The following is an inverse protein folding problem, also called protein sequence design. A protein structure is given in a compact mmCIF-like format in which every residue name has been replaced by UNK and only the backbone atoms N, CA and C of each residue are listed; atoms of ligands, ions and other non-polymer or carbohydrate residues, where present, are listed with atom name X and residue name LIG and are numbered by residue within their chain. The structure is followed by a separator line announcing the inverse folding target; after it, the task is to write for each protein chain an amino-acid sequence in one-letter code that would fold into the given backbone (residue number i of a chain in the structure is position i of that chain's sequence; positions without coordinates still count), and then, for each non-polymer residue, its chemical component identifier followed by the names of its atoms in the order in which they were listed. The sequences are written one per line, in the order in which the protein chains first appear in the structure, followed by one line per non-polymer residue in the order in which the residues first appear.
data_IF_097377665061
#
_entry.id   IF_097377665061
#
_cell.length_a   1.000
_cell.length_b   1.000
_cell.length_c   1.000
_cell.angle_alpha   90.00
_cell.angle_beta   90.00
_cell.angle_gamma   90.00
#
_symmetry.space_group_name_H-M   'P 1'
#
loop_
_entity.id
_entity.type
_entity.pdbx_description
1 polymer ?
#
# COMPACT_ATOMS: atom_id res chain seq x y z
N UNK A 1 26.17 7.91 -21.57
CA UNK A 1 24.93 7.35 -20.82
C UNK A 1 24.86 5.53 -21.37
N UNK A 2 25.38 5.75 -19.59
CA UNK A 2 25.39 4.01 -19.61
C UNK A 2 24.17 3.49 -18.93
N UNK A 3 23.24 2.23 -19.87
CA UNK A 3 22.55 1.83 -19.97
C UNK A 3 22.54 0.90 -18.18
N UNK A 4 21.66 1.89 -17.37
CA UNK A 4 21.27 0.72 -16.03
C UNK A 4 20.75 -0.32 -16.19
N UNK A 5 21.04 -0.80 -16.04
CA UNK A 5 20.26 -2.35 -16.54
C UNK A 5 19.48 -3.00 -14.85
N UNK A 6 18.16 -2.41 -15.30
CA UNK A 6 17.55 -2.61 -14.58
C UNK A 6 17.67 -4.35 -14.29
N UNK A 7 17.14 -4.56 -12.93
CA UNK A 7 16.41 -6.02 -12.61
C UNK A 7 15.96 -6.48 -13.67
N UNK A 8 15.63 -7.71 -14.01
CA UNK A 8 15.00 -8.63 -14.93
C UNK A 8 13.62 -8.58 -14.33
N UNK A 9 12.77 -7.43 -15.46
CA UNK A 9 11.14 -7.10 -14.77
C UNK A 9 10.70 -8.19 -15.57
N UNK A 10 9.89 -8.52 -14.05
CA UNK A 10 9.06 -10.15 -14.09
C UNK A 10 9.05 -10.89 -12.73
N UNK A 11 10.49 -10.18 -12.36
CA UNK A 11 10.78 -11.44 -10.03
C UNK A 11 9.93 -10.34 -9.48
N UNK A 12 9.56 -10.85 -8.78
CA UNK A 12 9.06 -10.28 -7.42
C UNK A 12 10.18 -10.00 -6.55
N UNK A 13 10.15 -8.94 -5.97
CA UNK A 13 10.98 -8.65 -5.11
C UNK A 13 10.83 -9.18 -4.23
N UNK A 14 12.15 -9.80 -3.42
CA UNK A 14 11.92 -10.97 -2.87
C UNK A 14 11.76 -11.84 -2.57
N UNK A 15 11.17 -12.40 -3.93
CA UNK A 15 10.32 -13.82 -4.40
C UNK A 15 11.16 -14.77 -4.05
N UNK A 16 10.87 -16.08 -3.62
CA UNK A 16 11.03 -17.52 -3.62
C UNK A 16 12.06 -18.00 -5.00
N UNK A 17 12.63 -18.52 -4.91
CA UNK A 17 13.08 -19.34 -6.28
C UNK A 17 13.63 -20.73 -5.49
N UNK A 18 13.10 -21.81 -6.55
CA UNK A 18 13.83 -22.94 -5.81
C UNK A 18 14.76 -23.23 -6.28
N UNK A 19 15.74 -22.45 -7.57
CA UNK A 19 17.03 -22.72 -7.53
C UNK A 19 17.46 -22.40 -6.91
N UNK A 20 17.43 -21.37 -5.82
CA UNK A 20 18.76 -20.85 -5.20
C UNK A 20 18.10 -20.55 -3.15
N UNK A 21 17.13 -21.72 -3.18
CA UNK A 21 16.00 -22.12 -1.99
C UNK A 21 17.31 -22.75 -1.32
N UNK A 22 17.81 -22.49 -0.06
CA UNK A 22 18.69 -22.69 1.02
C UNK A 22 17.90 -22.95 2.60
N UNK A 23 18.40 -23.81 3.09
CA UNK A 23 17.85 -23.98 4.53
C UNK A 23 16.58 -24.96 4.46
N UNK A 24 16.12 -24.99 3.37
CA UNK A 24 14.81 -25.87 3.41
C UNK A 24 14.56 -27.39 4.30
N UNK A 25 13.80 -27.70 4.86
CA UNK A 25 13.74 -29.02 5.74
C UNK A 25 12.79 -29.97 4.34
N UNK A 26 12.75 -31.01 4.43
CA UNK A 26 12.27 -31.65 3.74
C UNK A 26 10.90 -31.41 3.48
N UNK A 27 9.91 -31.69 5.33
CA UNK A 27 8.64 -31.20 4.98
C UNK A 27 8.71 -29.94 4.28
N UNK A 28 9.25 -28.44 4.62
CA UNK A 28 9.36 -27.36 3.99
C UNK A 28 9.26 -27.55 2.43
N UNK A 29 10.07 -28.63 1.66
CA UNK A 29 10.22 -28.79 0.64
C UNK A 29 9.09 -29.20 0.46
N UNK A 30 8.27 -30.50 0.58
CA UNK A 30 6.88 -31.16 0.56
C UNK A 30 6.26 -30.43 0.35
N UNK A 31 6.02 -29.18 1.01
CA UNK A 31 5.11 -28.25 1.34
C UNK A 31 5.15 -27.41 0.11
N UNK A 32 6.39 -26.82 -0.43
CA UNK A 32 6.69 -26.24 -1.45
C UNK A 32 5.83 -26.44 -2.72
N UNK A 33 6.48 -27.91 -2.86
CA UNK A 33 6.13 -28.70 -4.09
C UNK A 33 4.36 -28.96 -4.49
N UNK A 34 3.66 -28.80 -3.07
CA UNK A 34 2.11 -29.20 -3.08
C UNK A 34 1.69 -28.45 -3.45
N UNK A 35 2.29 -27.00 -3.15
CA UNK A 35 1.64 -25.39 -3.35
C UNK A 35 1.57 -25.60 -4.97
N UNK A 36 3.13 -25.58 -5.13
CA UNK A 36 3.35 -25.66 -6.81
C UNK A 36 2.32 -26.07 -7.51
N UNK A 37 2.34 -27.70 -7.13
CA UNK A 37 1.46 -28.31 -7.84
C UNK A 37 -0.20 -28.16 -7.90
N UNK A 38 -0.85 -27.72 -6.90
CA UNK A 38 -2.20 -27.07 -6.80
C UNK A 38 -2.44 -25.58 -6.83
N UNK A 39 -1.52 -24.38 -6.78
CA UNK A 39 -1.91 -23.08 -6.46
C UNK A 39 -1.13 -22.91 -8.25
N UNK A 40 -0.19 -23.47 -8.60
CA UNK A 40 0.46 -23.02 -9.59
C UNK A 40 1.68 -21.98 -9.57
N UNK A 41 2.27 -21.60 -10.14
CA UNK A 41 3.42 -20.73 -9.79
C UNK A 41 3.14 -19.17 -9.98
N UNK A 42 1.93 -18.97 -9.94
CA UNK A 42 1.49 -17.43 -10.02
C UNK A 42 1.42 -16.59 -8.43
N UNK A 43 1.11 -17.78 -7.35
CA UNK A 43 1.26 -17.47 -6.46
C UNK A 43 2.79 -17.58 -5.82
N UNK A 44 3.41 -16.65 -5.65
CA UNK A 44 4.46 -16.86 -5.16
C UNK A 44 5.00 -16.10 -3.81
N UNK A 45 5.66 -17.25 -3.62
CA UNK A 45 6.54 -17.39 -1.96
C UNK A 45 7.37 -16.01 -1.50
N UNK A 46 7.84 -15.34 -0.77
CA UNK A 46 8.64 -14.44 -0.31
C UNK A 46 9.75 -15.35 0.60
N UNK A 47 11.01 -14.50 0.74
CA UNK A 47 12.29 -15.21 0.67
C UNK A 47 13.09 -16.23 0.06
N UNK A 48 14.24 -16.23 0.24
CA UNK A 48 15.29 -17.69 -0.17
C UNK A 48 14.91 -18.77 0.88
N UNK A 49 14.12 -18.48 2.02
CA UNK A 49 13.55 -20.17 2.80
C UNK A 49 12.22 -19.39 3.43
N UNK A 50 11.05 -19.34 2.67
CA UNK A 50 9.92 -19.20 2.95
C UNK A 50 9.73 -19.79 4.56
N UNK A 51 8.86 -18.86 5.14
CA UNK A 51 8.21 -19.39 6.36
C UNK A 51 6.76 -19.71 6.64
N UNK A 52 6.33 -20.88 6.91
CA UNK A 52 5.51 -21.53 7.41
C UNK A 52 4.78 -21.30 8.49
N UNK A 53 3.85 -20.33 8.20
CA UNK A 53 3.21 -19.50 9.29
C UNK A 53 1.70 -20.60 9.51
N UNK A 54 2.00 -21.21 11.07
CA UNK A 54 0.95 -21.69 11.80
C UNK A 54 -0.11 -21.26 12.92
N UNK A 55 0.00 -19.80 13.10
CA UNK A 55 -0.60 -18.87 13.93
C UNK A 55 0.21 -17.55 14.15
N UNK A 56 -0.17 -16.63 14.44
CA UNK A 56 -0.12 -15.67 14.80
C UNK A 56 -1.14 -14.41 15.68
N UNK A 57 -0.33 -13.81 16.49
CA UNK A 57 -0.85 -12.81 17.64
C UNK A 57 -0.14 -11.05 17.89
N UNK A 58 -0.76 -10.30 17.80
CA UNK A 58 -0.95 -9.04 17.77
C UNK A 58 0.51 -8.69 16.50
N UNK A 59 2.02 -8.68 16.53
CA UNK A 59 3.03 -8.58 15.81
C UNK A 59 3.87 -9.64 15.03
N UNK A 60 3.42 -10.83 16.11
CA UNK A 60 4.31 -12.17 15.77
C UNK A 60 3.71 -13.17 15.23
N UNK A 61 4.31 -13.81 14.33
CA UNK A 61 3.94 -14.67 13.87
C UNK A 61 4.63 -15.89 14.36
N UNK A 62 4.23 -17.50 14.32
CA UNK A 62 4.39 -18.30 14.64
C UNK A 62 4.63 -19.63 13.61
N UNK A 63 5.75 -20.50 13.76
CA UNK A 63 5.69 -21.68 12.59
C UNK A 63 5.18 -22.99 13.59
N UNK A 64 5.48 -23.74 12.53
CA UNK A 64 4.82 -24.81 13.25
C UNK A 64 5.93 -25.48 14.30
N UNK A 65 6.85 -25.20 14.53
CA UNK A 65 7.59 -25.51 15.22
C UNK A 65 7.82 -24.42 16.58
N UNK A 66 6.47 -23.22 16.26
CA UNK A 66 6.68 -22.53 17.48
C UNK A 66 7.53 -21.28 17.72
N UNK A 67 8.42 -21.92 16.27
CA UNK A 67 9.43 -20.41 16.50
C UNK A 67 8.77 -19.30 16.63
N UNK A 68 9.09 -17.82 16.81
CA UNK A 68 8.79 -16.58 16.84
C UNK A 68 9.53 -15.70 15.66
N UNK A 69 8.37 -14.96 14.47
CA UNK A 69 9.00 -13.84 13.87
C UNK A 69 7.99 -12.86 14.38
N UNK A 70 9.24 -11.64 14.18
CA UNK A 70 8.75 -10.35 13.89
C UNK A 70 8.11 -9.71 12.64
N UNK A 71 6.90 -9.61 12.59
CA UNK A 71 5.90 -8.96 11.41
C UNK A 71 6.07 -7.71 11.32
N UNK A 72 7.34 -6.84 10.68
CA UNK A 72 7.79 -5.63 10.84
C UNK A 72 7.08 -5.02 8.80
N UNK A 73 6.16 -6.00 8.19
CA UNK A 73 6.11 -5.81 7.23
C UNK A 73 4.30 -5.75 6.69
N UNK A 74 3.43 -6.46 7.27
CA UNK A 74 2.25 -6.59 7.20
C UNK A 74 1.38 -5.41 7.48
N UNK A 75 0.71 -4.67 6.75
CA UNK A 75 -0.30 -3.52 6.70
C UNK A 75 -2.00 -3.98 6.64
N UNK A 76 -1.89 -5.25 6.43
CA UNK A 76 -3.26 -5.80 6.36
C UNK A 76 -3.87 -6.00 7.72
N UNK A 77 -3.22 -6.61 8.34
CA UNK A 77 -3.65 -6.71 10.02
C UNK A 77 -3.36 -4.88 10.88
N UNK A 78 -3.68 -4.18 10.43
CA UNK A 78 -3.26 -3.10 11.11
C UNK A 78 -3.39 -2.81 12.37
N UNK A 79 -4.16 -3.36 12.93
CA UNK A 79 -4.42 -3.39 14.61
C UNK A 79 -3.83 -5.06 15.04
N UNK A 80 -3.03 -5.30 14.49
CA UNK A 80 -2.61 -6.76 14.78
C UNK A 80 -3.00 -7.95 14.33
N UNK A 81 -2.18 -9.16 14.54
CA UNK A 81 -2.63 -10.41 14.04
C UNK A 81 -3.75 -10.96 15.39
N UNK A 82 -5.12 -11.55 15.00
CA UNK A 82 -6.10 -11.93 15.92
C UNK A 82 -6.45 -11.02 17.32
N UNK A 83 -6.75 -9.90 16.63
CA UNK A 83 -7.25 -8.70 17.81
C UNK A 83 -8.42 -9.44 18.33
N UNK A 84 -8.08 -9.11 19.49
CA UNK A 84 -10.05 -10.00 20.57
C UNK A 84 -11.20 -9.44 20.01
N UNK A 85 -10.95 -7.96 19.55
CA UNK A 85 -12.12 -7.32 19.68
C UNK A 85 -12.67 -7.13 18.09
N UNK A 86 -11.37 -7.87 17.39
CA UNK A 86 -11.94 -7.68 15.56
C UNK A 86 -12.42 -9.23 15.60
N UNK A 87 -12.07 -9.93 16.13
CA UNK A 87 -12.35 -11.41 16.15
C UNK A 87 -13.71 -11.90 16.46
N UNK A 88 -14.33 -11.30 17.93
CA UNK A 88 -15.22 -11.10 18.37
C UNK A 88 -16.69 -10.52 17.98
N UNK A 89 -16.32 -9.54 16.94
CA UNK A 89 -17.21 -8.77 16.28
C UNK A 89 -17.51 -9.68 15.20
N UNK A 90 -16.42 -10.06 14.58
CA UNK A 90 -16.71 -10.96 13.10
C UNK A 90 -17.31 -12.52 13.96
N UNK A 91 -17.14 -13.12 14.82
CA UNK A 91 -17.84 -14.07 15.03
C UNK A 91 -19.15 -13.88 15.51
N UNK A 92 -19.64 -12.89 16.65
CA UNK A 92 -21.15 -12.17 17.26
C UNK A 92 -22.06 -11.86 15.61
N UNK A 93 -21.40 -10.74 14.38
CA UNK A 93 -22.17 -10.49 13.60
C UNK A 93 -22.40 -11.87 12.82
N UNK A 94 -21.63 -12.74 12.40
CA UNK A 94 -21.45 -14.13 11.76
C UNK A 94 -22.69 -15.24 11.80
N UNK A 95 -22.51 -15.02 13.64
CA UNK A 95 -23.78 -16.04 14.45
C UNK A 95 -24.90 -15.14 14.11
N UNK A 96 -25.49 -13.92 14.15
CA UNK A 96 -26.56 -13.16 13.61
C UNK A 96 -26.77 -13.39 12.19
N UNK A 97 -26.41 -12.92 11.83
CA UNK A 97 -26.72 -12.46 10.36
C UNK A 97 -25.41 -12.10 9.14
N UNK A 98 -25.32 -12.70 8.04
CA UNK A 98 -24.52 -12.09 6.83
C UNK A 98 -25.61 -12.04 5.65
N UNK A 99 -25.40 -10.79 5.23
CA UNK A 99 -26.03 -10.59 4.15
C UNK A 99 -26.08 -9.17 3.49
N UNK A 100 -26.48 -8.84 2.25
CA UNK A 100 -26.10 -7.94 1.46
C UNK A 100 -26.77 -6.92 1.74
N UNK A 101 -26.61 -5.46 0.93
CA UNK A 101 -26.81 -4.26 1.35
C UNK A 101 -28.34 -4.00 0.57
N UNK A 102 -29.10 -4.89 -0.02
CA UNK A 102 -30.53 -4.64 -0.52
C UNK A 102 -31.38 -4.87 0.52
N UNK A 103 -30.57 -5.08 1.72
CA UNK A 103 -31.96 -4.96 2.87
C UNK A 103 -31.38 -3.57 4.07
N UNK A 104 -32.25 -3.16 4.76
CA UNK A 104 -31.78 -2.09 5.85
C UNK A 104 -31.09 -2.68 7.00
N UNK A 105 -30.13 -2.40 6.98
CA UNK A 105 -28.71 -2.77 7.79
C UNK A 105 -28.58 -1.39 8.86
N UNK A 106 -28.43 -1.47 10.32
CA UNK A 106 -28.40 -0.82 10.79
C UNK A 106 -26.98 -0.89 11.09
N UNK A 107 -26.02 -1.71 11.22
CA UNK A 107 -24.52 -1.84 11.07
C UNK A 107 -23.84 -0.98 10.10
N UNK A 108 -24.41 -1.51 8.83
CA UNK A 108 -23.91 -0.35 7.74
C UNK A 108 -23.47 0.90 7.65
N UNK A 109 -24.95 1.25 8.34
CA UNK A 109 -25.34 3.32 8.30
C UNK A 109 -24.32 3.19 9.19
N UNK A 110 -24.34 2.85 10.35
CA UNK A 110 -23.41 3.44 11.48
C UNK A 110 -22.05 3.63 11.24
N UNK A 111 -21.47 2.29 10.68
CA UNK A 111 -19.79 2.48 10.04
C UNK A 111 -19.79 3.42 8.68
N UNK A 112 -20.75 3.45 8.07
CA UNK A 112 -21.03 4.44 6.90
C UNK A 112 -20.50 5.96 7.94
N UNK A 113 -21.54 6.48 8.68
CA UNK A 113 -21.40 7.74 9.53
C UNK A 113 -19.82 8.09 10.11
N UNK A 114 -19.87 6.63 10.83
CA UNK A 114 -18.15 6.86 11.67
C UNK A 114 -16.91 6.96 10.63
N UNK A 115 -17.08 6.46 9.68
CA UNK A 115 -16.06 6.70 8.20
C UNK A 115 -16.40 7.72 7.55
N UNK A 116 -17.73 8.41 7.18
CA UNK A 116 -17.60 9.51 6.87
C UNK A 116 -17.39 11.01 7.57
N UNK A 117 -17.54 10.73 8.79
CA UNK A 117 -16.79 11.41 9.73
C UNK A 117 -15.18 11.75 10.08
N UNK A 118 -14.69 10.57 9.53
CA UNK A 118 -13.31 10.78 9.46
C UNK A 118 -12.62 11.87 8.20
N UNK A 119 -13.18 12.22 7.57
CA UNK A 119 -12.72 12.81 6.43
C UNK A 119 -13.32 14.23 6.50
N UNK A 120 -12.42 15.23 6.36
CA UNK A 120 -12.58 16.67 6.07
C UNK A 120 -13.06 16.95 5.18
N UNK A 121 -14.12 18.31 5.09
CA UNK A 121 -14.36 18.97 4.10
C UNK A 121 -15.88 18.79 3.27
N UNK A 122 -16.24 18.19 2.13
CA UNK A 122 -17.24 18.28 1.45
C UNK A 122 -17.85 16.99 2.10
N UNK A 123 -19.13 16.99 2.12
CA UNK A 123 -20.17 15.72 2.71
C UNK A 123 -19.63 14.80 1.02
N UNK A 124 -19.34 13.41 1.34
CA UNK A 124 -19.09 12.58 0.76
C UNK A 124 -20.03 11.08 0.52
N UNK A 125 -20.51 10.07 -0.21
CA UNK A 125 -20.59 9.04 -0.22
C UNK A 125 -20.04 8.12 0.29
N UNK A 126 -20.48 7.02 0.93
CA UNK A 126 -19.01 5.27 0.89
C UNK A 126 -20.08 4.28 -0.05
N UNK A 127 -19.36 4.19 -0.76
CA UNK A 127 -19.44 2.30 -1.68
C UNK A 127 -18.83 1.58 -1.27
N UNK A 128 -18.93 0.67 -0.74
CA UNK A 128 -18.32 -0.80 -0.33
C UNK A 128 -18.45 -2.26 -1.06
N UNK A 129 -17.02 -2.70 -1.19
CA UNK A 129 -16.36 -3.03 -1.99
C UNK A 129 -15.74 -4.48 -0.77
N UNK A 130 -15.04 -6.02 -1.57
CA UNK A 130 -13.98 -6.38 -0.99
C UNK A 130 -12.74 -6.26 -1.00
N UNK A 131 -12.45 -5.80 -2.15
CA UNK A 131 -10.97 -5.63 -2.47
C UNK A 131 -10.89 -3.74 -2.34
N UNK A 132 -9.27 -4.13 -2.69
CA UNK A 132 -8.75 -2.42 -3.08
C UNK A 132 -8.77 -2.69 -4.77
N UNK A 133 -8.67 -3.67 -5.24
CA UNK A 133 -8.89 -3.30 -7.10
C UNK A 133 -10.29 -3.22 -6.99
N UNK A 134 -11.17 -3.72 -6.57
CA UNK A 134 -12.78 -3.90 -6.98
C UNK A 134 -13.04 -2.33 -6.44
N UNK A 135 -12.17 -1.26 -5.25
CA UNK A 135 -12.80 -0.35 -5.00
C UNK A 135 -11.90 1.04 -6.00
N UNK A 136 -10.58 0.34 -6.93
CA UNK A 136 -9.89 1.18 -7.55
C UNK A 136 -10.86 1.01 -9.20
N UNK A 137 -11.16 0.10 -9.31
CA UNK A 137 -12.19 -0.21 -10.13
C UNK A 137 -13.59 0.63 -10.37
N UNK A 138 -14.14 0.50 -9.19
CA UNK A 138 -15.46 1.06 -9.50
C UNK A 138 -15.12 3.17 -9.15
N UNK A 139 -13.85 3.31 -8.50
CA UNK A 139 -13.54 4.55 -8.69
C UNK A 139 -12.78 5.47 -10.41
N UNK A 140 -12.54 4.40 -10.98
CA UNK A 140 -12.01 4.69 -11.84
C UNK A 140 -13.26 4.58 -13.09
N UNK A 141 -14.10 3.63 -13.39
CA UNK A 141 -15.45 3.88 -13.78
C UNK A 141 -16.17 4.87 -13.46
N UNK A 142 -16.52 5.64 -12.53
CA UNK A 142 -17.18 6.78 -11.84
C UNK A 142 -16.20 7.89 -12.30
N UNK A 143 -14.82 8.12 -12.22
CA UNK A 143 -14.21 9.13 -12.66
C UNK A 143 -14.77 9.39 -13.81
N UNK A 144 -14.74 8.04 -15.34
CA UNK A 144 -14.94 8.25 -16.37
C UNK A 144 -16.17 8.58 -16.74
N UNK A 145 -17.14 7.94 -16.00
CA UNK A 145 -18.76 8.37 -16.10
C UNK A 145 -18.82 9.90 -15.70
N UNK A 146 -18.04 10.35 -14.89
CA UNK A 146 -18.47 11.57 -14.63
C UNK A 146 -17.74 12.92 -15.87
N UNK A 147 -16.87 12.76 -15.91
CA UNK A 147 -15.77 13.45 -17.02
C UNK A 147 -16.40 13.58 -18.25
N UNK A 148 -16.85 12.34 -18.43
CA UNK A 148 -17.03 11.47 -19.77
C UNK A 148 -15.30 11.52 -20.61
N UNK A 149 -14.01 11.57 -19.78
CA UNK A 149 -13.15 11.62 -20.53
C UNK A 149 -12.30 9.82 -20.22
N UNK A 150 -11.43 9.20 -20.82
CA UNK A 150 -10.73 8.26 -20.58
C UNK A 150 -9.68 7.71 -19.74
N UNK A 151 -8.87 9.00 -20.18
CA UNK A 151 -7.51 8.72 -19.85
C UNK A 151 -7.01 8.99 -18.57
N UNK A 152 -6.13 7.51 -18.08
CA UNK A 152 -5.74 7.79 -16.36
C UNK A 152 -4.00 8.18 -16.67
N UNK A 153 -3.82 8.90 -15.51
CA UNK A 153 -2.54 9.09 -15.31
C UNK A 153 -2.37 8.28 -13.94
N UNK A 154 -0.86 7.85 -14.08
CA UNK A 154 0.08 6.98 -12.72
C UNK A 154 1.21 7.10 -12.66
N UNK A 155 1.42 7.45 -11.26
CA UNK A 155 3.22 6.88 -11.44
C UNK A 155 3.82 5.37 -11.88
N UNK A 156 5.11 5.60 -12.31
CA UNK A 156 6.05 4.54 -13.21
C UNK A 156 5.48 2.99 -12.60
N UNK A 157 5.62 2.93 -11.16
CA UNK A 157 5.94 1.90 -10.38
C UNK A 157 4.12 1.79 -9.71
N UNK A 158 3.37 2.31 -10.25
CA UNK A 158 1.61 2.18 -9.06
C UNK A 158 1.54 0.92 -8.91
N UNK A 159 0.73 0.57 -7.94
CA UNK A 159 0.06 -0.54 -8.20
C UNK A 159 -1.52 -0.76 -7.12
N UNK A 160 -2.22 -0.52 -8.40
CA UNK A 160 -3.72 0.07 -7.68
C UNK A 160 -4.49 -1.25 -7.97
N UNK A 161 -3.87 -2.12 -7.83
CA UNK A 161 -4.97 -3.75 -8.13
C UNK A 161 -4.52 -4.63 -9.20
N UNK A 162 -5.58 -5.97 -9.41
CA UNK A 162 -5.48 -6.82 -10.41
C UNK A 162 -6.58 -7.00 -10.76
N UNK A 163 -7.53 -6.81 -10.69
CA UNK A 163 -8.52 -6.90 -11.95
C UNK A 163 -8.12 -6.39 -13.21
N UNK A 164 -8.91 -6.89 -14.55
CA UNK A 164 -8.38 -6.67 -15.76
C UNK A 164 -8.36 -4.66 -15.80
N UNK A 165 -9.26 -4.04 -15.40
CA UNK A 165 -9.08 -2.68 -15.37
C UNK A 165 -7.58 -2.39 -14.58
N UNK A 166 -7.93 -2.60 -13.15
CA UNK A 166 -6.71 -2.01 -12.38
C UNK A 166 -5.60 -2.74 -12.70
N UNK A 167 -5.04 -4.00 -13.45
CA UNK A 167 -3.83 -4.37 -13.80
C UNK A 167 -3.63 -3.46 -14.50
N UNK A 168 -4.48 -2.73 -15.67
CA UNK A 168 -4.52 -1.76 -16.72
C UNK A 168 -4.03 -1.00 -16.68
N UNK A 169 -3.66 -0.24 -15.10
CA UNK A 169 -2.92 0.73 -14.81
C UNK A 169 -2.04 0.51 -13.32
N UNK A 170 -1.42 -0.48 -13.06
CA UNK A 170 -0.56 -0.78 -12.08
C UNK A 170 0.77 -1.97 -12.89
N UNK A 171 1.25 -0.81 -13.46
CA UNK A 171 2.52 -1.26 -14.09
C UNK A 171 3.74 -1.77 -13.27
N UNK A 172 4.11 -2.02 -12.01
CA UNK A 172 4.86 -2.75 -11.13
C UNK A 172 4.09 -4.36 -11.20
N UNK A 173 3.12 -4.58 -11.73
CA UNK A 173 3.02 -6.00 -12.11
C UNK A 173 4.14 -6.55 -13.21
N UNK A 174 4.23 -5.94 -13.74
CA UNK A 174 5.77 -6.47 -14.37
C UNK A 174 5.08 -6.22 -16.55
N UNK A 175 6.01 -6.36 -16.83
CA UNK A 175 5.80 -6.15 -18.28
C UNK A 175 5.25 -6.67 -18.99
N UNK A 176 4.45 -7.92 -18.90
CA UNK A 176 3.27 -8.51 -19.03
C UNK A 176 1.48 -8.44 -18.75
N UNK A 177 2.05 -7.75 -18.02
CA UNK A 177 0.76 -6.92 -17.71
C UNK A 177 0.57 -5.72 -18.95
N UNK A 178 0.13 -5.36 -20.15
CA UNK A 178 -0.21 -4.92 -20.50
C UNK A 178 -1.14 -2.97 -20.09
N UNK A 179 0.01 -1.54 -20.26
CA UNK A 179 -0.82 -1.46 -19.94
C UNK A 179 -2.59 -0.69 -20.69
N UNK A 180 -3.47 -0.01 -20.48
CA UNK A 180 -4.61 0.17 -21.01
C UNK A 180 -4.27 1.70 -22.17
N UNK A 181 -4.90 1.48 -23.67
CA UNK A 181 -4.23 2.24 -24.40
C UNK A 181 -4.38 4.15 -24.06
N UNK A 182 -5.45 4.27 -22.74
CA UNK A 182 -5.25 5.60 -22.95
C UNK A 182 -4.40 5.94 -21.09
N UNK A 183 -3.72 4.73 -20.82
CA UNK A 183 -3.21 4.98 -19.38
C UNK A 183 -1.85 5.71 -19.55
N UNK A 184 -1.40 6.48 -18.88
CA UNK A 184 -0.26 7.66 -18.85
C UNK A 184 0.72 7.41 -17.97
N UNK A 185 1.85 7.18 -18.05
CA UNK A 185 2.80 7.22 -16.39
C UNK A 185 3.35 8.56 -16.72
N UNK A 186 3.56 8.93 -14.47
CA UNK A 186 4.67 9.78 -14.60
C UNK A 186 5.50 9.45 -14.09
N UNK A 187 6.78 9.93 -13.95
CA UNK A 187 7.97 9.82 -12.84
C UNK A 187 7.38 9.86 -11.28
N UNK A 188 7.81 9.35 -10.35
CA UNK A 188 7.89 9.88 -8.95
C UNK A 188 8.23 10.51 -8.23
N UNK A 189 8.09 11.43 -7.24
CA UNK A 189 8.39 12.26 -6.66
C UNK A 189 9.92 11.84 -5.92
N UNK A 190 10.84 11.72 -6.69
CA UNK A 190 11.95 11.03 -6.02
C UNK A 190 12.92 11.85 -5.38
N UNK A 191 12.32 12.33 -4.11
CA UNK A 191 12.85 13.40 -3.01
C UNK A 191 14.25 13.27 -2.66
N UNK A 192 15.01 11.84 -2.98
CA UNK A 192 16.28 11.55 -2.91
C UNK A 192 16.66 11.56 -4.43
N UNK A 193 16.43 12.26 -5.51
CA UNK A 193 17.16 12.28 -6.50
C UNK A 193 16.99 13.80 -6.99
N UNK A 194 15.90 14.34 -6.40
CA UNK A 194 15.01 15.26 -6.85
C UNK A 194 15.03 16.52 -6.29
N UNK A 195 15.53 17.95 -6.10
CA UNK A 195 15.44 18.98 -4.78
C UNK A 195 14.24 18.96 -4.18
N UNK A 196 14.15 18.79 -2.97
CA UNK A 196 12.63 19.00 -2.52
C UNK A 196 11.66 20.36 -3.20
N UNK A 197 12.30 21.27 -2.86
CA UNK A 197 11.56 22.44 -3.33
C UNK A 197 10.68 22.61 -4.63
N UNK A 198 11.28 21.83 -5.76
CA UNK A 198 11.03 21.43 -6.99
C UNK A 198 10.24 21.04 -7.32
N UNK A 199 10.16 19.83 -6.86
CA UNK A 199 9.67 18.36 -7.34
C UNK A 199 8.23 18.33 -7.36
N UNK A 200 6.83 19.07 -6.27
CA UNK A 200 5.28 19.56 -6.87
C UNK A 200 5.79 19.80 -8.21
N UNK A 201 6.53 21.19 -8.57
CA UNK A 201 6.43 22.15 -9.98
C UNK A 201 6.45 21.17 -11.02
N UNK A 202 7.58 20.74 -10.57
CA UNK A 202 8.16 19.41 -12.14
C UNK A 202 7.35 18.17 -12.01
N UNK A 203 6.73 17.67 -11.15
CA UNK A 203 5.52 16.98 -11.41
C UNK A 203 4.42 16.92 -11.73
N UNK A 204 3.69 18.54 -11.48
CA UNK A 204 3.07 18.82 -12.31
C UNK A 204 2.77 19.08 -13.90
N UNK A 205 4.59 19.81 -14.23
CA UNK A 205 4.51 19.61 -15.57
C UNK A 205 4.54 18.55 -16.21
N UNK A 206 5.28 17.28 -15.57
CA UNK A 206 5.29 15.89 -16.03
C UNK A 206 4.04 15.50 -16.42
N UNK A 207 3.15 15.99 -15.15
CA UNK A 207 1.55 14.96 -15.49
C UNK A 207 0.63 16.29 -17.00
N UNK A 208 1.08 17.40 -16.89
CA UNK A 208 0.50 18.59 -17.77
C UNK A 208 1.06 17.83 -19.49
N UNK A 209 2.63 17.17 -19.59
CA UNK A 209 2.90 16.44 -20.82
C UNK A 209 1.85 15.59 -21.36
N UNK A 210 1.67 14.43 -19.79
CA UNK A 210 0.33 13.62 -20.19
C UNK A 210 -0.94 14.15 -20.69
N UNK A 211 -1.22 14.94 -20.10
CA UNK A 211 -2.82 15.43 -20.00
C UNK A 211 -2.54 16.33 -21.63
N UNK A 212 -1.72 16.59 -22.29
CA UNK A 212 -1.66 16.89 -23.56
C UNK A 212 -1.89 16.10 -24.52
N UNK A 213 -1.04 14.69 -24.26
CA UNK A 213 -0.91 13.58 -25.22
C UNK A 213 -2.75 13.12 -25.05
N UNK A 214 -2.91 12.79 -24.36
CA UNK A 214 -4.05 12.20 -24.17
C UNK A 214 -5.08 13.18 -24.81
N UNK A 215 -5.44 14.71 -24.30
CA UNK A 215 -5.97 15.40 -25.08
C UNK A 215 -5.76 15.23 -26.84
N UNK A 216 -4.60 15.44 -27.35
CA UNK A 216 -4.57 14.86 -28.65
C UNK A 216 -4.96 13.77 -29.41
N UNK A 217 -5.09 12.89 -28.50
CA UNK A 217 -5.62 11.36 -29.17
C UNK A 217 -7.43 11.30 -28.94
N UNK A 218 -7.98 12.83 -28.44
CA UNK A 218 -9.26 12.47 -28.01
C UNK A 218 -9.68 11.91 -26.85
N UNK A 219 -8.84 11.80 -26.14
CA UNK A 219 -9.39 10.58 -24.53
C UNK A 219 -9.56 11.47 -23.61
N UNK A 220 -8.83 12.83 -23.81
CA UNK A 220 -9.02 13.62 -22.20
C UNK A 220 -8.68 12.95 -21.11
N UNK A 221 -8.41 13.56 -19.70
CA UNK A 221 -8.40 13.29 -18.63
C UNK A 221 -9.28 12.82 -18.05
N UNK A 222 -9.93 11.24 -17.65
CA UNK A 222 -10.50 11.14 -16.71
C UNK A 222 -10.36 11.34 -14.85
N UNK A 223 -8.92 10.59 -14.67
CA UNK A 223 -8.37 11.21 -13.38
C UNK A 223 -6.37 10.84 -12.84
N UNK A 224 -6.25 11.69 -12.51
CA UNK A 224 -4.79 10.88 -11.54
C UNK A 224 -5.04 10.38 -10.66
N UNK A 225 -4.59 9.19 -10.51
CA UNK A 225 -4.67 8.28 -9.47
C UNK A 225 -3.20 7.77 -8.77
N UNK A 226 -2.82 8.32 -7.14
CA UNK A 226 -1.64 7.84 -6.96
C UNK A 226 -2.20 7.37 -5.01
N UNK A 227 -1.17 6.49 -4.93
CA UNK A 227 -0.90 6.53 -2.97
C UNK A 227 -0.41 7.40 -2.73
N UNK A 228 -0.94 8.29 -2.03
CA UNK A 228 -0.15 9.55 -1.37
C UNK A 228 1.21 9.57 -0.21
N UNK A 229 1.51 8.28 -0.26
CA UNK A 229 2.54 7.58 -0.07
C UNK A 229 4.14 6.91 -1.13
N UNK A 230 2.93 7.11 -2.46
CA UNK A 230 4.03 6.48 -3.52
C UNK A 230 4.98 5.65 -3.22
N UNK A 231 4.10 4.01 -2.28
CA UNK A 231 4.35 2.83 -1.82
C UNK A 231 5.03 2.14 -2.62
N UNK A 232 4.52 1.88 -3.71
CA UNK A 232 5.43 1.15 -4.69
C UNK A 232 6.25 1.92 -5.77
N UNK A 233 6.32 3.03 -6.01
CA UNK A 233 7.78 3.89 -6.64
C UNK A 233 8.90 3.91 -5.43
N UNK A 234 9.00 3.30 -4.26
CA UNK A 234 9.51 3.38 -3.51
C UNK A 234 9.41 4.53 -2.02
N UNK A 235 8.91 4.80 -1.37
CA UNK A 235 7.79 5.45 -0.62
C UNK A 235 8.67 6.54 -0.27
N UNK A 236 7.65 7.49 -0.69
CA UNK A 236 8.12 8.91 -1.04
C UNK A 236 7.27 9.72 -0.24
N UNK A 237 7.55 10.07 0.67
CA UNK A 237 6.53 10.80 1.91
C UNK A 237 6.77 12.20 1.80
N UNK A 238 7.79 12.83 1.82
CA UNK A 238 8.11 13.81 1.68
C UNK A 238 8.90 14.40 0.36
N UNK A 239 8.58 15.77 0.08
CA UNK A 239 7.49 16.78 0.88
C UNK A 239 5.80 16.53 0.38
N UNK A 240 5.04 17.16 1.48
CA UNK A 240 3.88 16.83 1.82
C UNK A 240 3.42 17.58 0.82
N UNK A 241 3.45 19.03 0.15
CA UNK A 241 2.75 19.79 -0.89
C UNK A 241 2.79 19.02 -2.31
N UNK A 242 3.63 18.36 -2.71
CA UNK A 242 3.89 17.33 -4.09
C UNK A 242 2.50 17.56 -4.44
N UNK A 243 1.66 17.04 -3.67
CA UNK A 243 0.32 16.35 -4.79
C UNK A 243 -0.70 17.76 -5.24
N UNK A 244 -0.17 18.68 -4.14
CA UNK A 244 -1.01 19.98 -4.88
C UNK A 244 -1.13 20.60 -6.05
N UNK A 245 -0.19 20.86 -6.87
CA UNK A 245 0.20 21.72 -7.90
C UNK A 245 -0.53 20.60 -9.24
N UNK A 246 -0.07 19.20 -8.82
CA UNK A 246 -0.58 18.34 -9.86
C UNK A 246 -2.21 17.93 -9.77
N UNK A 247 -2.71 17.97 -8.45
CA UNK A 247 -4.29 18.13 -8.53
C UNK A 247 -4.92 19.24 -9.09
N UNK A 248 -4.19 20.54 -9.06
CA UNK A 248 -4.69 21.92 -9.77
C UNK A 248 -4.53 21.90 -11.91
N UNK A 249 -3.41 21.55 -11.96
CA UNK A 249 -3.61 20.71 -13.44
C UNK A 249 -4.68 19.79 -14.04
N UNK A 250 -4.86 18.60 -13.48
CA UNK A 250 -5.56 18.10 -13.55
C UNK A 250 -7.13 18.14 -13.11
N UNK A 251 -7.52 18.94 -12.42
CA UNK A 251 -8.89 19.77 -12.35
C UNK A 251 -9.07 20.68 -13.71
N UNK A 252 -7.58 21.54 -13.51
CA UNK A 252 -8.05 22.62 -15.28
C UNK A 252 -8.20 21.91 -15.99
N UNK A 253 -7.73 20.59 -16.05
CA UNK A 253 -8.12 19.43 -17.51
C UNK A 253 -9.69 18.71 -17.59
N UNK A 254 -10.30 19.01 -16.54
CA UNK A 254 -11.45 18.69 -16.51
C UNK A 254 -11.47 17.01 -15.93
N UNK A 255 -10.50 16.38 -15.12
CA UNK A 255 -9.98 15.31 -14.38
C UNK A 255 -10.72 15.51 -13.26
N UNK A 256 -10.12 14.30 -12.25
CA UNK A 256 -10.76 13.79 -10.93
C UNK A 256 -9.27 13.46 -10.44
N UNK A 257 -8.97 13.93 -8.99
CA UNK A 257 -8.12 13.01 -8.46
C UNK A 257 -8.66 12.00 -7.30
N UNK A 258 -8.23 10.69 -7.72
CA UNK A 258 -8.20 9.42 -6.83
C UNK A 258 -7.28 9.64 -5.72
N UNK A 259 -7.44 10.05 -4.63
CA UNK A 259 -6.44 9.21 -3.50
C UNK A 259 -6.33 7.74 -3.14
N UNK A 260 -5.57 7.07 -3.45
CA UNK A 260 -5.57 5.17 -3.01
C UNK A 260 -4.95 5.22 -2.08
N UNK A 261 -5.84 5.00 -0.84
CA UNK A 261 -5.32 5.09 0.83
C UNK A 261 -5.20 3.60 1.04
N UNK A 262 -5.24 2.60 -0.19
CA UNK A 262 -5.46 1.27 0.42
C UNK A 262 -3.73 1.02 1.32
N UNK A 263 -2.73 1.64 0.64
CA UNK A 263 -1.42 1.51 1.87
C UNK A 263 -1.38 2.40 2.74
N UNK A 264 -2.10 3.57 2.38
CA UNK A 264 -1.54 5.17 3.37
C UNK A 264 -2.38 5.46 4.40
N UNK A 265 -3.83 4.99 4.24
CA UNK A 265 -4.51 5.41 5.19
C UNK A 265 -4.46 4.48 6.61
N UNK A 266 -5.60 4.59 7.43
CA UNK A 266 -6.16 4.51 8.56
C UNK A 266 -5.02 4.69 9.87
N UNK A 267 -4.30 5.87 9.83
CA UNK A 267 -2.93 5.93 10.63
C UNK A 267 -2.03 5.45 10.28
N UNK A 268 -1.59 4.61 9.13
CA UNK A 268 -0.30 4.67 8.81
C UNK A 268 0.44 5.83 8.59
N UNK A 269 0.24 6.46 8.39
CA UNK A 269 1.62 7.83 8.42
C UNK A 269 1.69 8.76 9.50
N UNK A 270 0.73 8.13 11.35
CA UNK A 270 0.83 8.45 12.40
C UNK A 270 0.52 10.16 12.73
N UNK A 271 0.54 11.25 11.38
CA UNK A 271 0.79 12.32 11.19
C UNK A 271 -0.76 12.16 11.26
N UNK A 272 -1.98 11.94 10.55
CA UNK A 272 -3.05 12.15 10.16
C UNK A 272 -3.59 10.63 9.71
N UNK A 273 -4.64 10.29 10.10
CA UNK A 273 -5.70 9.14 9.36
C UNK A 273 -5.96 8.49 8.27
N UNK A 274 -5.45 9.71 7.53
CA UNK A 274 -5.52 9.41 6.09
C UNK A 274 -4.44 10.25 5.19
N UNK A 275 -3.51 9.30 4.62
CA UNK A 275 -2.40 10.08 4.09
C UNK A 275 -2.54 10.78 3.24
N UNK A 276 -3.50 11.51 2.43
CA UNK A 276 -3.62 12.49 1.55
C UNK A 276 -3.64 13.63 2.30
N UNK A 277 -4.21 13.65 3.68
CA UNK A 277 -4.84 14.80 4.46
C UNK A 277 -3.35 15.59 4.42
N UNK A 278 -1.96 15.18 5.01
CA UNK A 278 -0.87 15.63 5.11
C UNK A 278 -0.49 16.14 4.44
N UNK A 279 -0.92 16.13 3.09
CA UNK A 279 -0.57 17.15 1.75
C UNK A 279 -1.87 18.67 1.98
N UNK A 280 -2.37 18.26 2.37
CA UNK A 280 -3.49 19.54 2.18
C UNK A 280 -4.43 19.68 1.28
N UNK A 281 -4.92 18.55 0.98
CA UNK A 281 -5.45 18.68 -0.38
C UNK A 281 -6.92 18.08 -0.04
N UNK A 282 -8.03 17.89 -0.84
CA UNK A 282 -9.42 17.42 -1.24
C UNK A 282 -9.07 16.18 -1.94
N UNK A 283 -9.29 15.25 -2.15
CA UNK A 283 -9.40 14.55 -3.10
C UNK A 283 -11.02 14.47 -3.52
N UNK A 284 -11.17 13.72 -4.70
CA UNK A 284 -12.58 13.75 -5.71
C UNK A 284 -12.99 12.43 -4.98
N UNK A 285 -12.40 11.87 -5.30
CA UNK A 285 -12.63 9.96 -5.18
C UNK A 285 -11.48 9.48 -4.02
N UNK A 286 -11.57 8.66 -3.23
CA UNK A 286 -10.64 8.01 -1.50
C UNK A 286 -11.24 7.00 -1.87
N UNK A 287 -9.96 5.97 -2.34
CA UNK A 287 -10.28 4.37 -1.93
C UNK A 287 -9.52 3.98 -0.76
N UNK A 288 -10.33 2.62 -0.45
CA UNK A 288 -9.31 1.87 0.79
C UNK A 288 -9.75 0.69 0.78
N UNK A 289 -8.78 -0.60 1.63
CA UNK A 289 -8.85 -1.61 1.81
C UNK A 289 -7.80 -2.10 2.83
N UNK A 290 -7.28 -3.13 2.71
CA UNK A 290 -5.79 -3.63 3.24
C UNK A 290 -5.95 -3.59 4.64
N UNK A 291 -5.92 -2.89 5.60
CA UNK A 291 -6.37 -2.19 6.94
C UNK A 291 -7.71 -2.27 7.55
N UNK A 292 -8.57 -1.88 6.53
CA UNK A 292 -10.19 -1.53 7.34
C UNK A 292 -10.93 -2.65 7.57
N UNK A 293 -10.34 -4.04 7.21
CA UNK A 293 -11.11 -5.24 8.26
C UNK A 293 -10.27 -6.36 8.57
N UNK A 294 -8.65 -5.64 9.20
CA UNK A 294 -7.57 -6.40 9.81
C UNK A 294 -7.59 -7.69 8.99
N UNK A 295 -7.45 -7.89 7.88
CA UNK A 295 -7.62 -9.14 7.21
C UNK A 295 -8.79 -9.74 6.96
N UNK A 296 -10.45 -9.64 7.09
CA UNK A 296 -11.62 -9.55 6.89
C UNK A 296 -11.64 -9.35 5.52
N UNK A 297 -12.44 -9.39 4.53
CA UNK A 297 -12.22 -8.88 3.28
C UNK A 297 -13.48 -7.52 3.22
N UNK A 298 -12.98 -6.44 3.48
CA UNK A 298 -13.54 -5.06 3.18
C UNK A 298 -12.52 -3.91 2.31
N UNK A 299 -13.24 -3.30 1.62
CA UNK A 299 -12.88 -2.30 0.91
C UNK A 299 -13.71 -1.38 0.61
N UNK A 300 -13.43 -0.05 0.57
CA UNK A 300 -14.51 1.14 -0.04
C UNK A 300 -14.10 2.45 -1.05
N UNK A 301 -15.41 2.87 -1.73
CA UNK A 301 -14.62 4.56 -2.27
C UNK A 301 -15.52 5.40 -1.77
N UNK A 302 -14.96 6.61 -1.42
CA UNK A 302 -15.52 7.60 -1.05
C UNK A 302 -15.97 8.14 -1.95
N UNK A 303 -16.41 9.36 -2.12
CA UNK A 303 -16.63 10.33 -2.53
C UNK A 303 -17.39 11.16 -3.05
N UNK A 304 -17.44 12.54 -3.80
CA UNK A 304 -17.98 13.78 -3.65
C UNK A 304 -19.40 13.45 -4.36
N UNK A 305 -20.68 13.66 -3.88
CA UNK A 305 -21.66 13.51 -4.09
C UNK A 305 -22.05 13.20 -5.68
N UNK A 306 -21.85 14.77 -6.26
CA UNK A 306 -22.29 14.60 -7.36
C UNK A 306 -22.32 13.55 -8.49
N UNK A 307 -20.74 12.75 -8.09
CA UNK A 307 -19.91 12.07 -9.30
C UNK A 307 -21.17 10.67 -8.51
N UNK A 308 -21.29 9.97 -7.77
CA UNK A 308 -21.74 9.26 -6.84
C UNK A 308 -23.62 9.08 -7.68
N UNK A 309 -23.73 10.30 -6.86
CA UNK A 309 -25.63 10.71 -8.10
C UNK A 309 -25.84 10.56 -9.37
N UNK A 310 -24.81 10.89 -10.20
CA UNK A 310 -24.60 10.76 -11.73
C UNK A 310 -24.56 9.77 -11.77
N UNK A 311 -24.18 8.92 -11.47
CA UNK A 311 -23.11 7.15 -11.71
C UNK A 311 -24.99 6.32 -11.17
N UNK A 312 -25.28 6.50 -10.62
CA UNK A 312 -26.60 5.98 -9.71
C UNK A 312 -27.91 6.24 -10.81
N UNK A 313 -28.19 7.41 -10.98
CA UNK A 313 -28.91 7.54 -11.75
C UNK A 313 -29.15 6.79 -12.90
N UNK A 314 -27.54 7.07 -13.70
CA UNK A 314 -27.58 6.23 -14.67
C UNK A 314 -27.35 4.94 -15.00
N UNK A 315 -27.07 4.19 -14.07
CA UNK A 315 -26.18 3.04 -14.08
C UNK A 315 -26.66 1.81 -12.92
N UNK A 316 -27.18 0.76 -13.38
CA UNK A 316 -27.31 -0.33 -12.47
C UNK A 316 -26.14 -0.81 -12.00
N UNK A 317 -25.63 -0.78 -10.21
CA UNK A 317 -25.03 -0.91 -9.88
C UNK A 317 -25.21 -2.16 -8.02
N UNK A 318 -24.66 -3.79 -8.44
CA UNK A 318 -24.49 -3.81 -6.92
C UNK A 318 -23.25 -4.69 -7.58
N UNK A 319 -23.17 -5.19 -5.84
CA UNK A 319 -22.20 -6.27 -5.12
C UNK A 319 -22.49 -6.55 -3.76
N UNK A 320 -22.22 -8.37 -4.51
CA UNK A 320 -23.35 -9.08 -3.87
C UNK A 320 -22.45 -8.96 -1.93
N UNK A 321 -20.99 -9.18 -2.09
CA UNK A 321 -20.30 -8.95 -0.75
C UNK A 321 -19.88 -8.04 -0.09
N UNK A 322 -19.65 -6.85 -1.22
CA UNK A 322 -19.74 -5.46 -0.43
C UNK A 322 -20.53 -4.74 0.01
N UNK A 323 -19.87 -4.09 1.62
CA UNK A 323 -21.07 -3.60 2.54
C UNK A 323 -21.45 -5.22 3.36
N UNK A 324 -21.29 -6.18 3.37
CA UNK A 324 -21.90 -7.48 3.78
C UNK A 324 -22.43 -6.94 5.53
N UNK A 325 -22.90 -7.29 6.42
CA UNK A 325 -22.81 -7.54 7.70
C UNK A 325 -21.64 -7.55 8.60
N UNK A 326 -21.27 -8.83 8.33
CA UNK A 326 -19.65 -9.70 8.70
C UNK A 326 -18.90 -8.30 8.58
N UNK A 327 -18.48 -8.08 7.40
CA UNK A 327 -17.36 -6.99 6.65
C UNK A 327 -17.93 -5.78 7.42
N UNK A 328 -18.86 -5.24 7.68
CA UNK A 328 -19.17 -3.93 8.06
C UNK A 328 -18.85 -4.39 9.60
N UNK A 329 -19.44 -5.11 10.85
CA UNK A 329 -18.49 -5.32 12.02
C UNK A 329 -17.22 -5.86 11.91
N UNK A 330 -16.54 -6.12 11.49
CA UNK A 330 -15.07 -6.07 11.39
C UNK A 330 -14.62 -4.94 11.06
N UNK A 331 -14.90 -3.70 10.32
CA UNK A 331 -14.56 -2.92 9.90
C UNK A 331 -14.84 -1.74 11.16
N UNK A 332 -15.73 -1.56 11.65
CA UNK A 332 -16.24 -0.95 12.70
C UNK A 332 -15.31 -0.83 14.13
N UNK A 333 -15.37 -2.32 14.54
CA UNK A 333 -14.07 -2.75 15.40
C UNK A 333 -12.46 -2.59 14.87
N UNK A 334 -12.41 -2.34 14.05
CA UNK A 334 -11.22 -1.76 13.20
C UNK A 334 -11.00 -0.19 13.55
N UNK A 335 -11.72 0.14 13.40
CA UNK A 335 -11.92 1.86 13.14
C UNK A 335 -11.77 2.53 14.86
N UNK A 336 -12.48 1.56 15.61
CA UNK A 336 -12.76 1.67 16.95
C UNK A 336 -11.14 1.35 17.66
N UNK A 337 -10.99 0.42 17.44
CA UNK A 337 -9.54 -0.02 17.87
C UNK A 337 -8.31 1.06 17.53
N UNK A 338 -8.52 1.47 16.32
CA UNK A 338 -7.35 2.46 16.20
C UNK A 338 -7.59 3.67 16.63
N UNK A 339 -8.65 3.79 17.17
CA UNK A 339 -9.07 5.17 17.96
C UNK A 339 -8.76 5.22 19.36
N UNK A 340 -9.16 4.00 19.81
CA UNK A 340 -9.32 3.80 21.33
C UNK A 340 -7.84 3.79 21.98
N UNK A 341 -7.35 2.76 21.21
CA UNK A 341 -5.65 2.36 21.05
C UNK A 341 -4.56 3.34 20.93
N UNK A 342 -5.40 4.82 20.59
CA UNK A 342 -4.34 5.73 20.05
C UNK A 342 -3.29 5.16 19.04
N UNK A 343 -3.58 4.70 18.16
CA UNK A 343 -2.69 3.86 17.05
C UNK A 343 -2.39 4.87 16.12
N UNK A 344 -2.92 5.77 15.61
CA UNK A 344 -2.24 7.31 14.87
C UNK A 344 -1.18 7.52 15.80
N UNK A 345 -1.61 7.97 16.98
CA UNK A 345 -0.29 8.53 18.06
C UNK A 345 0.34 7.95 18.03
N UNK A 346 1.02 6.45 18.11
CA UNK A 346 1.62 5.25 18.06
C UNK A 346 2.61 5.12 16.81
N UNK A 347 2.11 5.21 15.98
CA UNK A 347 2.63 5.00 14.49
C UNK A 347 3.68 6.19 14.89
N UNK A 348 2.80 7.45 15.01
CA UNK A 348 4.27 8.77 14.65
C UNK A 348 5.07 8.40 15.32
N UNK A 349 5.40 8.24 16.52
CA UNK A 349 5.97 7.86 17.71
C UNK A 349 7.11 6.74 17.41
N UNK A 350 6.81 5.77 17.26
CA UNK A 350 7.39 4.42 17.02
C UNK A 350 7.87 4.59 15.70
N UNK A 351 7.75 4.99 14.65
CA UNK A 351 7.75 4.99 13.30
C UNK A 351 9.14 6.20 13.17
N UNK A 352 9.10 7.26 14.31
CA UNK A 352 10.01 8.11 14.72
C UNK A 352 11.29 7.47 14.96
N UNK A 353 11.22 6.80 16.43
CA UNK A 353 12.29 5.97 16.76
C UNK A 353 13.24 5.08 15.42
N UNK A 354 11.88 4.38 14.66
CA UNK A 354 12.32 3.77 13.45
C UNK A 354 13.60 4.42 12.65
N UNK A 355 13.01 5.28 12.62
CA UNK A 355 13.35 6.47 11.42
C UNK A 355 14.92 6.92 11.77
N UNK A 356 14.79 7.55 13.17
CA UNK A 356 16.22 7.43 14.00
C UNK A 356 16.86 6.81 14.02
N UNK A 357 16.95 5.30 14.01
CA UNK A 357 17.51 4.06 14.50
C UNK A 357 18.55 4.09 13.10
N UNK A 358 17.27 3.82 11.71
CA UNK A 358 17.99 3.48 10.52
C UNK A 358 18.63 5.07 10.37
N UNK A 359 18.98 6.36 10.70
CA UNK A 359 19.75 7.40 10.61
C UNK A 359 21.30 7.12 11.16
N UNK A 360 20.92 6.41 12.22
CA UNK A 360 21.98 6.00 12.86
C UNK A 360 22.87 4.83 12.30
N UNK A 361 22.12 3.64 11.76
CA UNK A 361 22.92 3.21 11.00
C UNK A 361 23.15 3.72 9.56
N UNK A 362 22.90 4.74 9.58
CA UNK A 362 23.30 5.17 7.57
C UNK A 362 24.98 5.80 8.23
N UNK A 363 25.15 6.54 9.32
CA UNK A 363 26.11 7.13 10.01
C UNK A 363 27.66 5.87 9.91
N UNK A 364 27.08 4.42 9.93
CA UNK A 364 28.30 3.33 10.49
C UNK A 364 27.81 3.00 9.38
N UNK A 365 27.11 3.00 8.47
CA UNK A 365 27.25 1.50 6.91
C UNK A 365 26.25 2.93 5.58
N UNK A 366 27.62 3.06 4.73
CA UNK A 366 27.81 3.63 3.84
C UNK A 366 26.61 3.06 2.19
N UNK A 367 26.17 1.95 2.79
CA UNK A 367 25.16 0.94 1.92
C UNK A 367 24.04 1.65 1.99
N UNK A 368 23.64 2.60 3.54
CA UNK A 368 22.39 3.00 3.52
C UNK A 368 22.36 4.63 2.17
N UNK A 369 22.01 4.63 2.02
CA UNK A 369 21.83 6.32 0.95
C UNK A 369 21.12 7.00 1.64
N UNK A 370 19.76 6.97 1.46
CA UNK A 370 18.89 7.46 2.18
C UNK A 370 18.03 6.76 3.02
N UNK A 371 17.29 7.64 4.09
CA UNK A 371 16.08 7.02 4.87
C UNK A 371 15.07 8.02 4.99
N UNK A 372 13.99 7.31 4.88
CA UNK A 372 12.38 8.50 4.34
C UNK A 372 11.25 7.34 5.15
N UNK A 373 10.18 8.13 5.21
CA UNK A 373 9.08 7.94 5.65
C UNK A 373 8.34 8.10 6.52
N UNK A 374 7.03 8.41 7.12
CA UNK A 374 6.42 8.68 7.91
C UNK A 374 5.55 7.45 8.56
N UNK A 375 5.55 7.69 10.20
CA UNK A 375 4.70 6.53 11.16
C UNK A 375 5.41 5.83 10.86
N UNK A 376 4.74 4.34 11.16
CA UNK A 376 4.74 3.23 10.80
C UNK A 376 4.95 2.52 9.30
N UNK A 377 5.57 3.58 8.12
CA UNK A 377 6.00 3.37 6.96
C UNK A 377 7.29 3.79 6.84
N UNK A 378 8.49 2.98 6.87
CA UNK A 378 9.81 3.38 6.55
C UNK A 378 9.88 2.46 5.28
N UNK A 379 11.15 4.03 4.71
CA UNK A 379 11.80 2.90 3.12
C UNK A 379 13.43 3.99 3.48
N UNK A 380 14.04 2.32 4.02
CA UNK A 380 15.67 2.57 4.09
C UNK A 380 16.28 2.32 2.12
N UNK A 381 16.82 3.17 1.55
CA UNK A 381 17.11 2.70 0.10
C UNK A 381 18.93 2.52 0.56
N UNK A 382 19.08 1.22 -0.04
CA UNK A 382 20.54 0.79 -0.15
C UNK A 382 21.34 1.35 -1.89
N UNK A 383 22.39 1.82 -1.66
CA UNK A 383 23.19 1.98 -2.88
C UNK A 383 24.26 1.44 -2.60
N UNK A 384 25.10 1.53 -3.98
CA UNK A 384 26.27 1.12 -4.17
C UNK A 384 27.46 1.88 -3.58
N UNK A 385 26.86 3.58 -3.94
CA UNK A 385 27.69 4.47 -3.73
C UNK A 385 26.85 5.56 -3.59
N UNK A 386 26.58 6.42 -2.33
CA UNK A 386 25.64 7.84 -1.97
C UNK A 386 26.39 8.77 -3.00
N UNK A 387 27.34 9.28 -3.54
CA UNK A 387 28.02 9.88 -4.25
C UNK A 387 26.90 9.82 -5.91
N UNK A 388 27.10 8.69 -6.39
CA UNK A 388 26.14 8.65 -7.77
C UNK A 388 24.59 7.78 -7.50
N UNK A 389 24.54 7.45 -6.18
CA UNK A 389 23.30 7.19 -5.70
C UNK A 389 22.25 5.80 -6.64
N UNK A 390 24.00 4.89 -7.03
CA UNK A 390 23.52 3.95 -7.81
C UNK A 390 22.68 2.41 -6.81
N UNK A 391 21.81 2.05 -7.54
CA UNK A 391 20.84 1.09 -6.76
C UNK A 391 21.38 0.11 -6.12
N UNK A 392 21.15 -0.46 -5.22
CA UNK A 392 21.97 -1.34 -4.72
C UNK A 392 20.63 -2.92 -4.30
N UNK A 393 20.24 -3.91 -5.68
CA UNK A 393 19.57 -4.69 -4.88
C UNK A 393 19.72 -5.52 -4.44
N UNK A 394 20.91 -6.45 -4.67
CA UNK A 394 21.37 -7.12 -3.98
C UNK A 394 21.66 -7.54 -2.39
N UNK A 395 22.58 -6.24 -2.05
CA UNK A 395 22.53 -5.97 -0.67
C UNK A 395 20.87 -5.52 0.24
N UNK A 396 19.93 -5.29 -1.00
CA UNK A 396 18.72 -5.22 -0.01
C UNK A 396 18.11 -6.47 0.13
N UNK A 397 18.59 -7.57 -1.08
CA UNK A 397 17.88 -8.85 -1.15
C UNK A 397 18.62 -9.24 0.14
N UNK A 398 19.65 -8.93 0.48
CA UNK A 398 20.73 -9.39 1.69
C UNK A 398 20.30 -9.14 2.72
N UNK A 399 20.11 -7.85 2.84
CA UNK A 399 19.51 -7.22 4.81
C UNK A 399 17.68 -8.59 4.55
N UNK A 400 17.33 -8.64 3.31
CA UNK A 400 15.84 -9.04 3.61
C UNK A 400 15.86 -10.62 4.20
N UNK A 401 17.10 -10.90 3.79
CA UNK A 401 16.85 -12.12 3.78
C UNK A 401 17.63 -12.52 4.95
N UNK A 402 18.53 -12.01 5.48
CA UNK A 402 19.16 -11.90 6.66
C UNK A 402 18.72 -11.69 7.97
N UNK A 403 17.85 -10.75 7.84
CA UNK A 403 16.34 -10.71 8.68
C UNK A 403 15.31 -11.37 8.92
N UNK A 404 15.13 -11.99 7.80
CA UNK A 404 14.03 -13.64 7.93
C UNK A 404 15.02 -14.42 8.40
N UNK A 405 16.45 -14.51 8.66
CA UNK A 405 17.31 -15.70 9.29
C UNK A 405 17.28 -15.39 10.55
N UNK A 406 17.45 -14.07 10.76
CA UNK A 406 16.88 -13.64 12.71
C UNK A 406 15.76 -13.42 12.64
N UNK A 407 14.81 -13.89 12.33
CA UNK A 407 13.33 -14.23 12.55
C UNK A 407 12.76 -12.67 12.70
N UNK A 408 13.23 -11.82 11.85
CA UNK A 408 12.63 -10.49 11.46
C UNK A 408 11.81 -10.33 9.93
N UNK A 409 10.48 -10.25 9.83
CA UNK A 409 10.54 -10.03 8.65
C UNK A 409 9.89 -8.65 8.10
N UNK A 410 10.35 -8.45 6.89
CA UNK A 410 10.55 -7.33 6.27
C UNK A 410 10.24 -7.75 4.38
N UNK A 411 10.26 -6.37 3.96
CA UNK A 411 10.05 -6.71 2.20
C UNK A 411 11.06 -5.51 1.36
N UNK A 412 11.16 -5.68 0.32
CA UNK A 412 11.31 -4.39 -0.45
C UNK A 412 10.67 -3.68 -1.36
N UNK A 413 11.26 -2.60 -1.99
CA UNK A 413 9.80 -2.03 -3.19
C UNK A 413 10.89 -1.41 -3.65
N UNK A 414 10.39 0.27 -4.92
CA UNK A 414 10.86 0.61 -5.69
C UNK A 414 10.78 0.05 -7.51
N UNK A 415 11.48 0.63 -7.78
CA UNK A 415 11.83 0.48 -9.58
C UNK A 415 12.71 -0.34 -9.08
N UNK A 416 13.88 -0.71 -8.69
CA UNK A 416 14.93 -0.99 -8.46
C UNK A 416 15.09 -2.24 -7.27
N UNK A 417 14.21 -2.29 -6.90
CA UNK A 417 14.36 -3.58 -5.56
C UNK A 417 15.12 -3.59 -4.15
N UNK A 418 15.66 -1.88 -4.54
CA UNK A 418 16.82 -1.70 -3.71
C UNK A 418 16.09 -1.48 -2.12
N UNK A 419 14.82 -0.35 -2.02
CA UNK A 419 14.36 0.13 -0.77
C UNK A 419 14.13 -1.11 0.21
N UNK A 420 14.30 -0.93 1.45
CA UNK A 420 13.96 -1.53 2.51
C UNK A 420 12.49 -1.56 2.95
N UNK A 421 11.14 -2.11 3.10
CA UNK A 421 10.41 -1.96 3.06
C UNK A 421 9.50 -1.93 4.56
N UNK A 422 9.62 -1.08 5.45
CA UNK A 422 9.64 -1.47 7.25
C UNK A 422 8.05 -0.84 6.84
N UNK A 423 6.94 -1.97 7.65
CA UNK A 423 5.43 -1.38 7.10
C UNK A 423 4.78 -2.72 8.08
N UNK A 424 5.16 -2.40 9.68
CA UNK A 424 4.51 -3.30 10.74
C UNK A 424 3.36 -2.98 10.66
N UNK A 425 2.25 -3.85 11.79
CA UNK A 425 0.90 -3.48 12.02
C UNK A 425 1.01 -1.88 13.24
N UNK A 426 -0.01 -1.34 13.45
CA UNK A 426 0.34 -0.01 13.98
C UNK A 426 0.66 -0.36 15.49
N UNK A 427 0.06 -1.32 16.52
CA UNK A 427 0.49 -2.14 17.17
C UNK A 427 1.63 -2.57 17.75
N UNK A 428 2.79 -1.98 16.82
CA UNK A 428 3.90 -2.05 16.99
C UNK A 428 4.55 -1.22 18.41
N UNK A 429 5.82 -1.51 19.02
CA UNK A 429 6.05 -1.08 20.28
C UNK A 429 7.48 -0.43 19.78
N UNK A 430 8.16 0.28 21.06
CA UNK A 430 9.13 0.26 21.06
C UNK A 430 10.53 -0.72 20.93
N UNK A 431 10.02 -1.46 22.07
CA UNK A 431 10.91 -2.34 22.05
C UNK A 431 10.99 -3.55 20.88
N UNK A 432 9.75 -3.58 20.08
CA UNK A 432 9.79 -4.33 18.95
C UNK A 432 10.65 -3.40 17.88
N UNK A 433 10.65 -1.98 17.74
CA UNK A 433 11.44 -1.58 17.13
C UNK A 433 13.04 -1.62 17.12
N UNK A 434 13.16 -1.87 18.74
CA UNK A 434 14.41 -2.17 19.09
C UNK A 434 15.10 -3.13 18.10
N UNK A 435 14.47 -4.13 18.62
CA UNK A 435 14.39 -5.14 18.18
C UNK A 435 15.34 -5.41 16.45
N UNK A 436 14.09 -5.23 15.86
CA UNK A 436 14.03 -4.86 14.03
C UNK A 436 15.47 -4.13 13.67
N UNK A 437 15.73 -3.11 14.73
CA UNK A 437 17.38 -2.07 14.73
C UNK A 437 18.39 -2.97 15.22
N UNK A 438 18.08 -3.83 16.22
CA UNK A 438 19.44 -4.45 16.52
C UNK A 438 19.35 -5.68 15.42
N UNK A 439 18.60 -6.26 14.69
CA UNK A 439 18.77 -7.71 13.78
C UNK A 439 19.24 -6.54 13.02
N UNK A 440 18.58 -5.42 12.49
CA UNK A 440 19.72 -4.80 10.89
C UNK A 440 20.39 -4.37 11.25
N UNK A 441 20.91 -4.01 12.24
CA UNK A 441 22.58 -3.34 12.61
C UNK A 441 23.54 -4.85 12.05
N UNK A 442 23.25 -5.79 12.96
CA UNK A 442 23.67 -6.92 12.83
C UNK A 442 23.88 -7.83 11.71
N UNK A 443 22.97 -7.28 10.70
CA UNK A 443 22.69 -8.27 9.34
C UNK A 443 23.82 -7.15 8.45
N UNK A 444 23.38 -5.74 8.70
CA UNK A 444 24.47 -4.59 7.81
C UNK A 444 25.68 -4.74 8.18
N UNK A 445 26.04 -5.00 9.49
CA UNK A 445 27.84 -5.88 9.87
C UNK A 445 27.90 -6.70 8.91
N UNK A 446 27.25 -7.71 8.34
CA UNK A 446 27.58 -8.93 8.08
C UNK A 446 28.09 -8.82 6.31
N UNK A 447 27.47 -7.70 5.80
CA UNK A 447 27.81 -7.52 4.39
C UNK A 447 28.57 -6.86 3.90
#
# INVERSE_FOLDING_TARGET
MTAVTSAPRGKMVNGFDPATATGLTEESRELVKRRSDLLGPAYRLFYSNPVEVARAKGVLLYDSEGNEYLDAYNNVVSVGHCHPRVVDAITQQAQTICTHTRYIQKGILDYAEDLLGTFDGPKRHAMFTCTGSEANDLAVRMAKHHTGNLGIIITEEAYHGNSELTAGFSPSLGPYSPLGTFVRRVPAPDSYRIAPEKIGAWMAEKVSEQIVDLQRRGAGVAAFIADSMFSSDGIFSHPTDVLKPVIDVVHKAGGVFIADEVQSGFGRSGEKLWGYQRHGITPDIITMGKPMGNGYPVAAAVMLPEIVEKFGRDNRYFNTFGGNTVAMAAAQAVLNVIRDEKLVENSLRVGKILRDGFHALAKKYEQIGDVRGSGLYVGVELVKDRSTKEPDAAAASAVVNGLRARRVLISATGPHANVLKVRPPLVFTEANADRLLTEAEAVMASL
#
